data_IF_925639629529
#
_entry.id   IF_925639629529
#
_cell.length_a   1.000
_cell.length_b   1.000
_cell.length_c   1.000
_cell.angle_alpha   90.00
_cell.angle_beta   90.00
_cell.angle_gamma   90.00
#
_symmetry.space_group_name_H-M   'P 1'
#
loop_
_entity.id
_entity.type
_entity.pdbx_description
1 polymer ?
#
# COMPACT_ATOMS: atom_id res chain seq x y z
N UNK A 1 4.63 -4.15 -0.89
CA UNK A 1 5.03 -3.98 0.52
C UNK A 1 5.35 -3.10 0.84
N UNK A 2 4.57 -2.35 1.63
CA UNK A 2 4.76 -1.05 2.25
C UNK A 2 5.70 -0.82 3.82
N UNK A 3 6.55 0.00 3.87
CA UNK A 3 7.19 0.35 5.34
C UNK A 3 6.80 1.22 5.93
N UNK A 4 5.62 1.89 5.91
CA UNK A 4 4.91 3.09 7.07
C UNK A 4 5.74 3.15 8.19
N UNK A 5 5.12 2.25 9.25
CA UNK A 5 5.57 2.59 10.62
C UNK A 5 7.31 2.64 10.46
N UNK A 6 8.01 1.57 9.52
CA UNK A 6 9.55 1.78 9.92
C UNK A 6 10.14 3.29 9.91
N UNK A 7 9.78 3.70 8.99
CA UNK A 7 10.06 4.99 8.26
C UNK A 7 9.50 5.78 9.25
N UNK A 8 8.27 5.88 9.72
CA UNK A 8 7.70 6.97 10.86
C UNK A 8 8.67 6.45 12.21
N UNK A 9 9.29 5.41 12.52
CA UNK A 9 9.77 5.29 13.74
C UNK A 9 11.51 5.65 13.63
N UNK A 10 11.70 5.41 12.25
CA UNK A 10 12.91 6.43 11.70
C UNK A 10 13.13 7.86 12.09
N UNK A 11 12.15 8.64 11.46
CA UNK A 11 12.17 9.67 11.25
C UNK A 11 11.68 10.80 13.04
N UNK A 12 11.16 9.69 14.07
CA UNK A 12 11.57 9.72 15.42
C UNK A 12 12.80 9.37 16.34
N UNK A 13 13.52 9.21 15.21
CA UNK A 13 15.13 9.27 15.71
C UNK A 13 15.40 7.06 15.91
N UNK A 14 14.99 6.29 15.88
CA UNK A 14 14.71 5.45 16.30
C UNK A 14 15.78 4.45 14.84
N UNK A 15 16.90 3.80 15.37
CA UNK A 15 17.32 3.07 14.30
C UNK A 15 16.37 1.83 13.64
N UNK A 16 16.41 2.05 12.31
CA UNK A 16 15.97 1.16 11.54
C UNK A 16 16.07 -0.44 11.63
N UNK A 17 17.53 -0.82 12.00
CA UNK A 17 17.93 -2.19 12.74
C UNK A 17 16.91 -2.78 13.75
N UNK A 18 16.43 -2.01 14.35
CA UNK A 18 15.75 -2.29 15.69
C UNK A 18 14.54 -2.16 15.12
N UNK A 19 14.04 -1.69 14.47
CA UNK A 19 12.59 -1.50 14.09
C UNK A 19 12.07 -2.48 12.95
N UNK A 20 13.02 -3.06 12.23
CA UNK A 20 13.19 -4.11 11.46
C UNK A 20 13.54 -5.71 12.16
N UNK A 21 14.36 -5.77 12.97
CA UNK A 21 13.86 -6.50 14.48
C UNK A 21 13.19 -6.87 15.33
N UNK A 22 12.32 -6.23 15.73
CA UNK A 22 11.06 -6.01 16.72
C UNK A 22 10.36 -6.60 15.83
N UNK A 23 10.02 -6.04 14.66
CA UNK A 23 8.78 -6.60 13.06
C UNK A 23 8.92 -7.51 12.46
N UNK A 24 10.10 -8.13 12.84
CA UNK A 24 10.64 -9.78 12.06
C UNK A 24 10.52 -9.42 10.71
N UNK A 25 10.89 -8.09 10.11
CA UNK A 25 11.46 -7.73 8.76
C UNK A 25 12.55 -7.44 7.91
N UNK A 26 12.60 -8.04 6.87
CA UNK A 26 14.19 -7.75 6.76
C UNK A 26 14.42 -6.50 6.03
N UNK A 27 15.96 -5.89 6.33
CA UNK A 27 16.01 -4.51 5.90
C UNK A 27 16.10 -4.31 4.66
N UNK A 28 17.01 -5.11 3.96
CA UNK A 28 17.35 -4.33 1.95
C UNK A 28 15.96 -4.55 1.94
N UNK A 29 14.80 -5.02 1.71
CA UNK A 29 13.69 -4.59 1.14
C UNK A 29 12.72 -3.35 1.81
N UNK A 30 13.43 -2.86 3.09
CA UNK A 30 13.03 -1.38 3.37
C UNK A 30 13.93 -0.34 2.68
N UNK A 31 14.71 -0.68 2.26
CA UNK A 31 15.62 0.59 1.82
C UNK A 31 15.55 0.65 0.37
N UNK A 32 14.99 -0.79 -0.18
CA UNK A 32 14.49 -0.58 -1.52
C UNK A 32 13.03 -0.14 -1.38
N UNK A 33 12.42 -0.03 -0.77
CA UNK A 33 10.81 0.82 -0.51
C UNK A 33 11.23 2.45 -0.50
N UNK A 34 12.54 2.45 -0.28
CA UNK A 34 12.46 3.85 0.57
C UNK A 34 12.38 4.47 -0.90
N UNK A 35 13.23 4.44 -1.64
CA UNK A 35 13.76 4.98 -2.64
C UNK A 35 12.75 5.16 -3.98
N UNK A 36 11.11 4.27 -3.60
CA UNK A 36 10.59 4.54 -4.33
C UNK A 36 9.07 3.88 -3.77
N UNK A 37 8.53 4.65 -2.77
CA UNK A 37 7.39 4.20 -1.90
C UNK A 37 6.19 3.74 -2.28
N UNK A 38 5.88 4.61 -3.12
CA UNK A 38 4.81 4.72 -4.10
C UNK A 38 4.89 5.07 -5.77
N UNK A 39 4.85 3.30 -6.13
CA UNK A 39 5.08 3.32 -7.53
C UNK A 39 3.90 3.46 -8.85
N UNK A 40 4.12 3.82 -9.63
CA UNK A 40 3.31 4.00 -10.71
C UNK A 40 2.35 3.08 -10.40
N UNK A 41 2.72 1.40 -10.84
CA UNK A 41 1.70 0.39 -10.38
C UNK A 41 0.88 0.57 -9.48
N UNK A 42 1.46 0.82 -8.08
CA UNK A 42 0.33 1.18 -7.14
C UNK A 42 -0.80 2.34 -7.28
N UNK A 43 -0.17 3.65 -7.54
CA UNK A 43 -1.01 4.59 -8.51
C UNK A 43 -1.81 4.59 -9.18
N UNK A 44 -1.66 3.07 -10.39
CA UNK A 44 -2.59 2.65 -11.29
C UNK A 44 -3.67 2.02 -10.40
N UNK A 45 -3.27 0.92 -9.47
CA UNK A 45 -4.17 0.20 -9.33
C UNK A 45 -4.88 0.82 -8.35
N UNK A 46 -4.69 1.89 -7.59
CA UNK A 46 -5.58 2.52 -6.35
C UNK A 46 -6.39 3.47 -7.26
N UNK A 47 -6.34 4.20 -8.70
CA UNK A 47 -7.43 4.32 -9.30
C UNK A 47 -8.59 3.29 -9.84
N UNK A 48 -7.67 2.32 -10.30
CA UNK A 48 -8.83 0.77 -10.89
C UNK A 48 -9.88 0.79 -9.61
N UNK A 49 -9.06 0.65 -8.58
CA UNK A 49 -9.78 0.24 -7.21
C UNK A 49 -11.23 1.25 -6.85
N UNK A 50 -10.76 2.39 -6.90
CA UNK A 50 -11.58 3.60 -6.61
C UNK A 50 -12.56 3.64 -8.01
N UNK A 51 -12.28 3.77 -9.50
CA UNK A 51 -12.78 3.59 -10.93
C UNK A 51 -14.49 2.37 -10.20
N UNK A 52 -13.50 1.09 -9.65
CA UNK A 52 -14.78 0.02 -9.47
C UNK A 52 -15.52 0.69 -7.97
N UNK A 53 -14.99 0.99 -7.44
CA UNK A 53 -15.81 1.43 -6.03
C UNK A 53 -17.40 2.45 -6.30
N UNK A 54 -16.78 3.57 -7.45
CA UNK A 54 -17.27 4.46 -8.11
C UNK A 54 -18.86 3.52 -8.78
N UNK A 55 -18.37 3.24 -9.48
CA UNK A 55 -19.35 1.91 -10.24
C UNK A 55 -19.96 1.24 -8.91
N UNK A 56 -19.58 0.95 -8.18
CA UNK A 56 -20.75 0.43 -7.15
C UNK A 56 -21.45 1.20 -6.35
N UNK A 57 -20.80 2.70 -6.35
CA UNK A 57 -21.36 2.92 -5.65
C UNK A 57 -22.52 4.17 -6.82
N UNK A 58 -22.42 4.24 -7.30
CA UNK A 58 -23.77 3.98 -8.93
C UNK A 58 -24.86 3.67 -8.70
N UNK A 59 -24.16 2.09 -9.39
CA UNK A 59 -24.86 1.12 -8.83
C UNK A 59 -24.94 0.06 -8.53
N UNK A 60 -25.64 -0.31 -6.78
CA UNK A 60 -25.15 -1.40 -6.22
C UNK A 60 -25.36 -2.55 -7.05
N UNK A 61 -26.59 -2.70 -8.11
CA UNK A 61 -26.61 -3.63 -8.63
C UNK A 61 -25.93 -4.26 -10.02
N UNK A 62 -25.33 -3.35 -10.56
CA UNK A 62 -24.04 -3.27 -11.89
C UNK A 62 -23.80 -5.21 -11.69
N UNK A 63 -23.28 -5.20 -11.32
CA UNK A 63 -22.65 -6.65 -11.15
C UNK A 63 -24.13 -7.98 -11.45
N UNK A 64 -25.31 -8.27 -10.71
CA UNK A 64 -26.20 -8.64 -10.63
C UNK A 64 -26.94 -8.37 -12.78
N UNK A 65 -26.69 -7.12 -12.83
CA UNK A 65 -27.57 -7.14 -13.83
C UNK A 65 -26.88 -8.04 -15.42
N UNK A 66 -25.45 -8.41 -15.06
CA UNK A 66 -24.79 -9.25 -16.38
C UNK A 66 -24.40 -10.79 -15.66
N UNK A 67 -25.86 -11.03 -15.16
CA UNK A 67 -25.28 -12.15 -14.84
C UNK A 67 -27.45 -13.36 -14.85
N UNK A 68 -28.10 -12.79 -15.77
CA UNK A 68 -29.23 -12.93 -16.18
C UNK A 68 -29.51 -13.70 -17.72
#
# INVERSE_FOLDING_TARGET
MTYPLVSELADAGIPVSVSCRVLKLARQPYYRWRGDPIRDADVLRAYRINALHDAHHDDPTFGYRYLA
#
